data_IF_379871058132
#
_entry.id   IF_379871058132
#
_cell.length_a   1.000
_cell.length_b   1.000
_cell.length_c   1.000
_cell.angle_alpha   90.00
_cell.angle_beta   90.00
_cell.angle_gamma   90.00
#
_symmetry.space_group_name_H-M   'P 1'
#
loop_
_entity.id
_entity.type
_entity.pdbx_description
1 polymer ?
#
# COMPACT_ATOMS: atom_id res chain seq x y z
N UNK A 1 12.88 8.23 -2.60
CA UNK A 1 11.63 7.97 -3.78
C UNK A 1 12.47 8.09 -5.34
N UNK A 2 12.00 6.57 -5.78
CA UNK A 2 12.80 6.18 -7.03
C UNK A 2 12.89 6.81 -8.15
N UNK A 3 11.68 7.69 -8.28
CA UNK A 3 11.41 8.87 -9.29
C UNK A 3 12.18 9.59 -9.24
N UNK A 4 12.69 10.44 -8.37
CA UNK A 4 13.85 11.49 -7.87
C UNK A 4 15.12 11.12 -8.05
N UNK A 5 15.63 9.59 -7.90
CA UNK A 5 16.63 9.23 -8.20
C UNK A 5 16.94 8.75 -9.71
N UNK A 6 15.66 9.35 -10.64
CA UNK A 6 15.34 8.83 -11.76
C UNK A 6 15.64 10.70 -12.77
N UNK A 7 15.74 11.37 -12.05
CA UNK A 7 15.90 13.03 -11.91
C UNK A 7 14.61 13.88 -12.23
N UNK A 8 13.56 13.54 -11.95
CA UNK A 8 12.67 14.17 -11.90
C UNK A 8 12.80 14.91 -10.69
N UNK A 9 11.83 16.00 -10.93
CA UNK A 9 11.82 17.11 -9.61
C UNK A 9 10.36 16.19 -8.51
N UNK A 10 10.62 16.94 -7.24
CA UNK A 10 9.86 16.07 -6.46
C UNK A 10 8.26 16.50 -6.80
N UNK A 11 8.27 17.57 -6.90
CA UNK A 11 6.50 17.85 -7.38
C UNK A 11 6.18 17.17 -8.21
N UNK A 12 6.86 16.60 -9.53
CA UNK A 12 6.66 15.62 -10.32
C UNK A 12 6.77 13.64 -10.10
N UNK A 13 7.55 13.61 -9.22
CA UNK A 13 7.38 12.73 -8.64
C UNK A 13 6.36 12.22 -7.40
N UNK A 14 5.78 12.81 -6.98
CA UNK A 14 4.14 12.91 -6.24
C UNK A 14 3.40 12.73 -7.31
N UNK A 15 3.04 13.37 -8.39
CA UNK A 15 2.01 13.60 -9.05
C UNK A 15 2.26 12.35 -10.15
N UNK A 16 2.76 11.59 -11.05
CA UNK A 16 3.44 10.37 -10.98
C UNK A 16 3.25 9.07 -10.53
N UNK A 17 3.60 9.77 -9.31
CA UNK A 17 2.58 8.35 -7.51
C UNK A 17 1.92 8.06 -7.87
N UNK A 18 0.71 9.05 -7.46
CA UNK A 18 -0.56 9.12 -7.19
C UNK A 18 -1.40 9.11 -8.56
N UNK A 19 -0.80 9.09 -10.12
CA UNK A 19 -1.49 8.87 -10.82
C UNK A 19 -1.14 7.66 -11.46
N UNK A 20 -0.52 6.74 -10.56
CA UNK A 20 -0.50 5.23 -11.12
C UNK A 20 -1.43 4.51 -10.25
N UNK A 21 -2.40 4.95 -8.99
CA UNK A 21 -3.23 4.09 -8.74
C UNK A 21 -4.72 4.67 -8.83
N UNK A 22 -5.32 5.10 -10.17
CA UNK A 22 -6.31 5.34 -10.83
C UNK A 22 -7.39 4.09 -10.88
N UNK A 23 -6.64 3.24 -10.51
CA UNK A 23 -7.33 2.07 -11.82
C UNK A 23 -8.08 1.75 -10.26
N UNK A 24 -7.40 1.68 -8.73
CA UNK A 24 -8.05 1.47 -7.77
C UNK A 24 -9.66 1.85 -7.51
N UNK A 25 -9.80 3.12 -7.81
CA UNK A 25 -11.53 3.57 -7.77
C UNK A 25 -12.43 3.30 -8.51
N UNK A 26 -11.73 2.54 -10.03
CA UNK A 26 -12.60 2.03 -11.06
C UNK A 26 -12.61 0.87 -10.66
N UNK A 27 -12.08 0.35 -10.27
CA UNK A 27 -12.15 -1.28 -9.90
C UNK A 27 -13.61 -1.31 -8.79
N UNK A 28 -12.60 -0.98 -8.08
CA UNK A 28 -14.08 -0.48 -6.74
C UNK A 28 -15.31 -0.25 -6.67
N UNK A 29 -15.63 0.35 -8.05
CA UNK A 29 -16.76 1.36 -8.73
C UNK A 29 -17.56 0.27 -9.25
N UNK A 30 -17.01 -0.46 -10.21
CA UNK A 30 -17.61 -1.89 -10.64
C UNK A 30 -18.07 -2.86 -9.51
N UNK A 31 -17.11 -3.08 -8.62
CA UNK A 31 -17.48 -3.92 -7.49
C UNK A 31 -18.77 -3.31 -6.79
N UNK A 32 -19.01 -2.37 -6.45
CA UNK A 32 -20.40 -1.72 -6.05
C UNK A 32 -21.21 -2.20 -7.07
N UNK A 33 -21.35 -1.34 -8.27
CA UNK A 33 -22.34 -2.08 -9.45
C UNK A 33 -23.16 -3.67 -9.04
N UNK A 34 -22.27 -4.54 -8.92
CA UNK A 34 -22.18 -6.23 -9.63
C UNK A 34 -22.81 -6.56 -8.42
N UNK A 35 -22.89 -6.00 -7.20
CA UNK A 35 -23.48 -6.40 -5.75
C UNK A 35 -22.90 -7.75 -5.17
N UNK A 36 -22.05 -8.45 -4.96
CA UNK A 36 -21.02 -9.27 -5.49
C UNK A 36 -20.93 -9.68 -3.81
N UNK A 37 -21.93 -9.52 -3.04
CA UNK A 37 -21.84 -9.99 -1.45
C UNK A 37 -21.31 -10.85 -1.11
N UNK A 38 -21.75 -12.15 -1.75
CA UNK A 38 -21.08 -13.89 -1.59
C UNK A 38 -19.19 -13.81 -1.91
N UNK A 39 -19.03 -12.98 -2.93
CA UNK A 39 -17.51 -13.03 -3.14
C UNK A 39 -16.83 -12.19 -2.42
N UNK A 40 -17.44 -10.95 -2.43
CA UNK A 40 -16.54 -10.15 -1.41
C UNK A 40 -15.63 -10.81 -0.05
N UNK A 41 -16.08 -11.48 0.38
CA UNK A 41 -14.35 -12.06 1.82
C UNK A 41 -13.78 -12.87 0.70
N UNK A 42 -13.75 -13.67 -0.36
CA UNK A 42 -13.19 -14.47 -1.02
C UNK A 42 -12.06 -13.25 -1.77
N UNK A 43 -12.57 -11.96 -2.08
CA UNK A 43 -12.43 -11.13 -2.90
C UNK A 43 -10.87 -10.32 -2.38
N UNK A 44 -11.75 -9.98 -0.98
CA UNK A 44 -10.77 -9.32 0.29
C UNK A 44 -9.76 -10.62 0.78
N UNK A 45 -9.90 -11.57 0.92
CA UNK A 45 -8.77 -12.48 0.95
C UNK A 45 -7.79 -12.53 0.05
N UNK A 46 -7.94 -12.64 -0.87
CA UNK A 46 -7.01 -12.64 -2.46
C UNK A 46 -6.14 -10.77 -2.38
N UNK A 47 -7.10 -10.36 -2.13
CA UNK A 47 -6.18 -8.86 -2.30
C UNK A 47 -5.52 -8.44 -1.19
N UNK A 48 -5.72 -9.12 -0.11
CA UNK A 48 -4.77 -9.02 1.41
C UNK A 48 -3.83 -10.01 0.94
N UNK A 49 -3.71 -11.33 0.27
CA UNK A 49 -2.64 -12.38 0.04
C UNK A 49 -1.89 -11.20 -0.76
N UNK A 50 -2.13 -10.58 -2.07
CA UNK A 50 -1.47 -9.92 -2.94
C UNK A 50 -0.88 -9.09 -2.44
N UNK A 51 -1.34 -7.67 -1.76
CA UNK A 51 -0.46 -7.16 -0.48
C UNK A 51 0.60 -7.71 0.23
N UNK A 52 0.16 -8.73 0.89
CA UNK A 52 1.55 -9.64 1.53
C UNK A 52 2.66 -9.88 1.07
N UNK A 53 2.47 -10.56 -0.63
CA UNK A 53 3.49 -10.51 -1.55
C UNK A 53 4.27 -10.14 -1.68
N UNK A 54 3.56 -8.91 -1.86
CA UNK A 54 4.00 -7.20 -2.85
C UNK A 54 4.98 -6.46 -1.59
N UNK A 55 4.76 -6.71 -0.35
CA UNK A 55 5.54 -5.90 0.92
C UNK A 55 6.90 -7.17 1.13
N UNK A 56 6.10 -8.35 1.12
CA UNK A 56 7.84 -9.37 1.09
C UNK A 56 8.44 -9.14 0.07
N UNK A 57 7.97 -9.54 -0.87
CA UNK A 57 8.84 -9.74 -2.57
C UNK A 57 9.62 -7.87 -2.56
N UNK A 58 9.28 -7.48 -2.64
CA UNK A 58 10.09 -5.68 -3.02
C UNK A 58 10.36 -5.03 -2.29
N UNK A 59 9.26 -4.59 -1.20
CA UNK A 59 8.89 -3.70 -0.29
C UNK A 59 10.05 -3.85 0.60
N UNK A 60 9.99 -4.73 1.82
CA UNK A 60 11.09 -5.54 2.46
C UNK A 60 12.67 -5.30 2.02
N UNK A 61 12.35 -6.54 0.81
CA UNK A 61 14.36 -6.55 0.60
C UNK A 61 15.05 -4.93 -0.12
N UNK A 62 13.99 -4.22 -0.27
CA UNK A 62 14.22 -2.73 -1.03
C UNK A 62 14.89 -1.89 0.01
N UNK A 63 13.59 -1.99 1.40
CA UNK A 63 14.03 -0.95 2.67
C UNK A 63 15.59 -1.57 3.00
N UNK A 64 16.09 -3.02 2.89
CA UNK A 64 17.00 -3.17 3.80
C UNK A 64 17.61 -3.36 2.78
N UNK A 65 17.95 -3.35 1.44
CA UNK A 65 19.37 -3.07 0.82
C UNK A 65 19.66 -1.39 0.84
N UNK A 66 19.14 -0.61 1.24
CA UNK A 66 18.92 0.93 2.21
C UNK A 66 19.97 0.53 3.20
N UNK A 67 21.55 1.54 3.33
CA UNK A 67 22.16 1.88 4.54
C UNK A 67 21.83 1.86 5.48
N UNK A 68 20.31 1.96 5.99
CA UNK A 68 19.70 2.06 6.96
C UNK A 68 18.75 1.10 7.81
N UNK A 69 19.23 -0.23 7.44
CA UNK A 69 18.14 -0.91 7.68
C UNK A 69 16.91 -1.20 9.46
N UNK A 70 18.01 -0.39 9.95
CA UNK A 70 17.25 -0.37 11.51
C UNK A 70 16.44 0.57 11.34
N UNK A 71 16.38 1.81 10.81
CA UNK A 71 15.43 2.88 10.52
C UNK A 71 14.01 2.67 9.57
N UNK A 72 14.18 1.70 8.84
CA UNK A 72 13.31 0.85 8.20
C UNK A 72 12.20 0.29 8.80
N UNK A 73 12.99 -0.60 9.82
CA UNK A 73 12.48 -1.34 10.50
C UNK A 73 11.39 -0.52 11.57
N UNK A 74 12.13 0.35 12.06
CA UNK A 74 11.54 1.27 13.08
C UNK A 74 10.13 1.94 12.47
N UNK A 75 10.40 2.32 11.04
CA UNK A 75 9.15 2.64 10.23
C UNK A 75 8.27 2.00 9.76
N UNK A 76 8.19 0.88 9.55
CA UNK A 76 7.95 -0.22 9.90
C UNK A 76 6.82 -0.59 10.96
N UNK A 77 7.05 -0.45 12.34
CA UNK A 77 6.55 -0.65 13.53
C UNK A 77 5.67 0.49 13.72
N UNK A 78 6.13 1.30 13.52
CA UNK A 78 5.25 2.70 13.83
C UNK A 78 4.43 2.75 13.17
N UNK A 79 4.38 2.34 11.49
CA UNK A 79 3.38 2.36 10.95
C UNK A 79 2.13 1.29 10.84
N UNK A 80 2.59 0.26 11.20
CA UNK A 80 1.96 -1.03 12.11
C UNK A 80 1.72 -0.76 13.40
N UNK A 81 1.52 0.01 14.18
CA UNK A 81 1.17 0.33 15.45
C UNK A 81 0.04 1.60 15.31
N UNK A 82 0.24 2.38 14.42
CA UNK A 82 -0.87 3.82 13.79
C UNK A 82 -1.98 3.20 13.18
N UNK A 83 -1.53 2.04 12.22
CA UNK A 83 -3.30 1.41 11.30
C UNK A 83 -3.69 0.51 12.65
N UNK A 84 -3.10 -0.21 13.45
CA UNK A 84 -3.83 -0.62 14.40
C UNK A 84 -4.57 -0.23 15.20
N UNK A 85 -4.07 1.21 15.81
CA UNK A 85 -4.90 2.13 16.62
C UNK A 85 -5.78 2.56 15.68
N UNK A 86 -5.80 3.36 14.50
CA UNK A 86 -6.69 3.98 13.87
C UNK A 86 -7.72 2.86 13.49
N UNK A 87 -7.59 1.74 13.24
CA UNK A 87 -8.84 0.35 13.41
C UNK A 87 -9.26 0.22 14.61
N UNK A 88 -8.98 0.68 15.80
CA UNK A 88 -9.38 0.39 17.23
C UNK A 88 -10.33 1.54 17.10
N UNK A 89 -9.72 2.77 16.80
CA UNK A 89 -10.61 3.83 17.15
C UNK A 89 -11.94 3.89 16.06
N UNK A 90 -12.09 3.24 15.16
CA UNK A 90 -12.98 4.00 14.27
C UNK A 90 -13.98 2.36 14.41
N UNK A 91 -13.53 1.50 14.75
CA UNK A 91 -14.02 0.59 15.18
C UNK A 91 -15.37 0.35 16.74
N UNK A 92 -15.36 1.53 17.02
CA UNK A 92 -15.86 1.99 18.13
C UNK A 92 -16.98 3.09 17.71
#
# INVERSE_FOLDING_TARGET
MPLRRGGLTAKGSFFFGQLSEPFEPMVALLGVILIMHPLLPYALGFAAGAMIFVVMGEITPESRNERHSEEATFGAIIGFALIMTLDLYFKR
#
